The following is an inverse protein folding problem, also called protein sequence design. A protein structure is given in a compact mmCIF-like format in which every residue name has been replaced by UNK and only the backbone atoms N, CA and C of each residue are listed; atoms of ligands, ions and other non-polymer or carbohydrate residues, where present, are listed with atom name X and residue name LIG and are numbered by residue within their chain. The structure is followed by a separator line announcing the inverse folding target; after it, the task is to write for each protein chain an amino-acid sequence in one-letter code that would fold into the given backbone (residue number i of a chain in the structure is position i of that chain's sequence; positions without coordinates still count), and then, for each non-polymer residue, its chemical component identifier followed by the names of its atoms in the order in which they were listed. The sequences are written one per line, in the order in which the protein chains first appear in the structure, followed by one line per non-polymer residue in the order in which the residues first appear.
data_IF_057846187202
#
_entry.id   IF_057846187202
#
_cell.length_a   1.000
_cell.length_b   1.000
_cell.length_c   1.000
_cell.angle_alpha   90.00
_cell.angle_beta   90.00
_cell.angle_gamma   90.00
#
_symmetry.space_group_name_H-M   'P 1'
#
loop_
_entity.id
_entity.type
_entity.pdbx_description
1 polymer ?
#
# COMPACT_ATOMS: atom_id res chain seq x y z
N UNK A 1 16.08 2.77 -21.13
CA UNK A 1 16.46 1.35 -21.40
C UNK A 1 16.29 0.66 -19.98
N UNK A 2 15.31 0.67 -19.21
CA UNK A 2 15.20 -0.09 -17.82
C UNK A 2 13.66 -1.08 -17.76
N UNK A 3 13.07 -1.58 -18.87
CA UNK A 3 12.20 -2.22 -18.82
C UNK A 3 12.79 -3.60 -19.28
N UNK A 4 13.75 -4.38 -19.34
CA UNK A 4 14.14 -5.32 -19.52
C UNK A 4 14.92 -5.98 -18.08
N UNK A 5 14.95 -5.07 -17.31
CA UNK A 5 15.42 -5.99 -15.56
C UNK A 5 13.78 -6.58 -15.06
N UNK A 6 12.83 -5.88 -14.62
CA UNK A 6 11.97 -6.34 -14.59
C UNK A 6 10.94 -7.08 -15.03
N UNK A 7 11.14 -7.33 -16.46
CA UNK A 7 10.70 -7.93 -17.41
C UNK A 7 11.32 -9.37 -16.99
N UNK A 8 12.13 -9.84 -16.68
CA UNK A 8 13.17 -11.13 -16.50
C UNK A 8 12.58 -11.45 -14.85
N UNK A 9 12.70 -10.66 -14.21
CA UNK A 9 11.92 -11.23 -12.93
C UNK A 9 10.82 -11.74 -13.23
N UNK A 10 9.99 -11.66 -13.93
CA UNK A 10 8.53 -11.98 -14.17
C UNK A 10 8.10 -13.33 -15.03
N UNK A 11 9.60 -13.31 -15.88
CA UNK A 11 9.66 -14.28 -16.78
C UNK A 11 9.48 -15.67 -16.48
N UNK A 12 9.52 -16.04 -15.24
CA UNK A 12 9.80 -17.03 -14.37
C UNK A 12 8.69 -17.61 -14.10
N UNK A 13 7.62 -17.39 -13.89
CA UNK A 13 6.33 -17.62 -12.83
C UNK A 13 5.01 -17.10 -14.27
N UNK A 14 5.13 -18.28 -14.73
CA UNK A 14 4.16 -18.65 -15.77
C UNK A 14 2.37 -19.01 -15.63
N UNK A 15 2.29 -18.13 -14.29
CA UNK A 15 0.77 -18.28 -13.66
C UNK A 15 0.09 -17.22 -13.79
N UNK A 16 0.72 -16.20 -13.75
CA UNK A 16 -0.05 -14.65 -13.56
C UNK A 16 0.03 -13.66 -15.00
N UNK A 17 0.73 -14.00 -16.18
CA UNK A 17 1.15 -13.54 -17.17
C UNK A 17 -0.56 -12.43 -17.53
N UNK A 18 -0.98 -13.52 -17.85
CA UNK A 18 -2.70 -13.03 -17.98
C UNK A 18 -3.19 -12.30 -17.65
N UNK A 19 -2.89 -12.00 -15.59
CA UNK A 19 -3.35 -11.00 -14.99
C UNK A 19 -2.45 -9.71 -14.68
N UNK A 20 -1.87 -9.54 -15.80
CA UNK A 20 -0.79 -8.34 -15.12
C UNK A 20 -1.52 -7.24 -15.82
N UNK A 21 -1.48 -5.95 -14.87
CA UNK A 21 -2.08 -4.78 -15.34
C UNK A 21 -1.13 -4.08 -15.71
N UNK A 22 -0.93 -3.31 -16.72
CA UNK A 22 0.32 -2.18 -17.56
C UNK A 22 -0.85 -0.87 -17.07
N UNK A 23 -0.27 0.14 -16.56
CA UNK A 23 -0.63 1.14 -15.86
C UNK A 23 0.43 2.31 -16.84
N UNK A 24 0.01 3.66 -17.24
CA UNK A 24 0.50 4.62 -17.54
C UNK A 24 1.84 5.80 -16.92
N UNK A 25 2.04 5.46 -15.62
CA UNK A 25 2.80 5.66 -14.50
C UNK A 25 4.13 5.46 -14.31
N UNK A 26 5.56 5.76 -14.91
CA UNK A 26 6.18 5.41 -15.00
C UNK A 26 6.85 5.44 -13.64
N UNK A 27 6.86 6.23 -12.95
CA UNK A 27 7.06 6.50 -11.43
C UNK A 27 6.37 5.29 -10.47
N UNK A 28 5.02 5.12 -10.34
CA UNK A 28 4.25 4.14 -10.05
C UNK A 28 4.95 2.64 -10.61
N UNK A 29 5.42 2.36 -11.92
CA UNK A 29 5.95 0.88 -12.36
C UNK A 29 7.33 0.85 -11.30
N UNK A 30 7.84 1.74 -11.29
CA UNK A 30 9.01 1.60 -10.23
C UNK A 30 8.94 0.93 -9.02
N UNK A 31 7.80 0.88 -8.33
CA UNK A 31 7.92 0.59 -7.00
C UNK A 31 6.59 -0.75 -7.07
N UNK A 32 5.73 -0.65 -8.06
CA UNK A 32 4.67 -1.87 -8.05
C UNK A 32 4.54 -2.41 -9.31
N UNK A 33 4.09 -3.36 -8.58
CA UNK A 33 3.74 -4.42 -10.31
C UNK A 33 2.48 -4.34 -9.95
N UNK A 34 1.32 -4.94 -10.91
CA UNK A 34 0.10 -4.79 -10.24
C UNK A 34 -0.75 -6.18 -11.05
N UNK A 35 -1.33 -7.19 -10.82
CA UNK A 35 -1.87 -8.22 -10.95
C UNK A 35 -3.56 -7.70 -10.43
N UNK A 36 -4.52 -8.45 -11.45
CA UNK A 36 -5.98 -8.08 -11.25
C UNK A 36 -6.60 -9.20 -12.24
N UNK A 37 -7.45 -9.88 -11.75
CA UNK A 37 -8.80 -10.81 -12.89
C UNK A 37 -9.50 -9.74 -13.35
N UNK A 38 -9.34 -8.56 -12.79
CA UNK A 38 -10.63 -7.51 -13.63
C UNK A 38 -9.79 -6.32 -14.08
N UNK A 39 -8.92 -5.96 -15.13
CA UNK A 39 -8.31 -5.13 -15.77
C UNK A 39 -8.80 -3.51 -16.05
N UNK A 40 -10.32 -3.82 -15.53
CA UNK A 40 -10.92 -2.40 -15.77
C UNK A 40 -11.33 -2.15 -14.35
N UNK A 41 -11.51 -2.69 -13.92
CA UNK A 41 -11.62 -2.48 -12.53
C UNK A 41 -10.45 -1.93 -12.03
N UNK A 42 -9.23 -2.59 -12.10
CA UNK A 42 -7.42 -2.06 -11.64
C UNK A 42 -7.58 -1.22 -12.04
N UNK A 43 -7.96 -0.34 -13.34
CA UNK A 43 -7.96 0.79 -13.51
C UNK A 43 -8.70 2.42 -13.07
N UNK A 44 -10.04 1.73 -12.90
CA UNK A 44 -11.05 2.58 -11.99
C UNK A 44 -10.04 2.46 -10.48
N UNK A 45 -9.51 1.55 -9.75
CA UNK A 45 -9.07 1.79 -8.29
C UNK A 45 -7.77 2.14 -8.39
N UNK A 46 -6.90 1.98 -9.89
CA UNK A 46 -5.59 2.86 -9.86
C UNK A 46 -5.48 3.76 -10.33
N UNK A 47 -6.55 5.24 -10.39
CA UNK A 47 -6.60 6.24 -10.79
C UNK A 47 -5.33 6.91 -11.03
N UNK A 48 -4.56 7.76 -11.40
CA UNK A 48 -3.75 8.77 -11.81
C UNK A 48 -3.67 9.19 -10.19
N UNK A 49 -4.45 9.86 -9.35
CA UNK A 49 -4.29 10.52 -7.92
C UNK A 49 -3.82 9.04 -6.97
N UNK A 50 -4.56 7.91 -6.96
CA UNK A 50 -3.97 6.71 -6.14
C UNK A 50 -2.62 6.50 -6.56
N UNK A 51 -2.64 6.03 -7.97
CA UNK A 51 -0.49 5.72 -7.64
C UNK A 51 0.13 6.90 -7.48
N UNK A 52 -0.65 8.05 -7.82
CA UNK A 52 0.70 9.19 -6.76
C UNK A 52 0.57 8.83 -5.83
N UNK A 53 -0.43 9.14 -4.86
CA UNK A 53 -0.74 8.68 -3.31
C UNK A 53 0.20 7.58 -2.75
N UNK A 54 -0.19 6.24 -3.40
CA UNK A 54 0.27 5.18 -3.16
C UNK A 54 2.44 5.58 -3.32
N UNK A 55 2.36 5.94 -4.58
CA UNK A 55 3.85 6.32 -4.92
C UNK A 55 4.64 6.93 -3.45
N UNK A 56 4.10 8.43 -3.24
CA UNK A 56 4.49 9.09 -2.23
C UNK A 56 4.06 8.57 -0.81
N UNK A 57 3.54 7.73 -0.44
CA UNK A 57 3.21 6.76 0.57
C UNK A 57 4.59 6.05 0.70
N UNK A 58 5.18 5.05 -0.16
CA UNK A 58 6.52 4.26 -0.63
C UNK A 58 7.36 4.83 0.13
N UNK A 59 7.62 6.02 -0.76
CA UNK A 59 8.65 6.80 -0.68
C UNK A 59 8.87 7.41 1.24
N UNK A 60 7.83 8.30 1.47
CA UNK A 60 7.61 8.44 3.04
C UNK A 60 7.80 7.32 4.12
N UNK A 61 7.55 6.41 3.77
CA UNK A 61 7.96 5.09 4.75
C UNK A 61 8.94 4.27 4.39
N UNK A 62 9.72 4.73 3.42
CA UNK A 62 11.16 4.25 2.54
C UNK A 62 11.09 2.43 2.90
N UNK A 63 9.98 1.71 3.05
CA UNK A 63 10.03 0.57 3.15
C UNK A 63 9.15 -0.35 2.28
N UNK A 64 8.87 -1.73 2.06
CA UNK A 64 7.99 -2.10 0.65
C UNK A 64 6.73 -2.39 1.29
N UNK A 65 5.79 -1.78 0.71
CA UNK A 65 4.28 -1.40 0.67
C UNK A 65 3.68 -2.66 -0.31
N UNK A 66 2.86 -3.21 0.06
CA UNK A 66 1.70 -4.41 -0.40
C UNK A 66 0.20 -3.85 -0.66
N UNK A 67 -0.06 -3.95 -1.18
CA UNK A 67 -1.98 -3.04 -1.56
C UNK A 67 -2.87 -4.02 -1.89
N UNK A 68 -3.76 -4.49 -1.48
CA UNK A 68 -4.67 -5.69 -1.89
C UNK A 68 -6.50 -4.81 -1.75
N UNK A 69 -6.91 -4.75 -2.76
CA UNK A 69 -8.16 -4.37 -3.02
C UNK A 69 -9.03 -5.42 -3.45
N UNK A 70 -9.99 -5.39 -2.15
CA UNK A 70 -11.08 -6.81 -2.28
C UNK A 70 -12.16 -6.12 -1.77
N UNK A 71 -13.42 -6.25 -2.36
CA UNK A 71 -14.87 -5.97 -2.56
C UNK A 71 -14.52 -4.35 -1.75
N UNK A 72 -14.84 -3.95 -0.39
CA UNK A 72 -14.90 -2.53 -0.15
C UNK A 72 -14.13 -2.44 0.60
N UNK A 73 -13.00 -2.80 0.93
CA UNK A 73 -11.81 -3.26 1.65
C UNK A 73 -10.05 -2.97 0.79
N UNK A 74 -9.98 -2.06 1.30
CA UNK A 74 -8.15 -1.81 1.05
C UNK A 74 -7.46 -2.42 2.36
N UNK A 75 -6.23 -3.42 2.18
CA UNK A 75 -5.54 -3.80 2.64
C UNK A 75 -4.19 -3.39 2.56
N UNK A 76 -3.85 -2.65 3.30
CA UNK A 76 -2.38 -2.19 3.21
C UNK A 76 -1.06 -3.67 4.15
N UNK A 77 -0.51 -3.71 3.93
CA UNK A 77 1.02 -4.59 4.36
C UNK A 77 2.28 -3.51 4.16
N UNK A 78 2.62 -3.46 5.18
CA UNK A 78 4.23 -2.52 5.39
C UNK A 78 5.21 -3.30 6.25
N UNK A 79 6.33 -3.95 5.45
CA UNK A 79 7.34 -3.92 6.62
C UNK A 79 7.79 -3.17 7.39
N UNK A 80 7.22 -3.26 8.62
CA UNK A 80 7.72 -2.28 9.42
C UNK A 80 9.22 -2.91 10.35
N UNK A 81 9.86 -2.11 10.93
CA UNK A 81 11.35 -2.71 11.53
C UNK A 81 11.00 -2.95 12.73
N UNK A 82 10.23 -2.42 13.43
CA UNK A 82 9.62 -2.49 15.08
C UNK A 82 8.23 -3.20 14.93
N UNK A 83 8.01 -3.89 16.28
CA UNK A 83 6.23 -3.94 16.48
C UNK A 83 5.26 -3.01 16.45
N UNK A 84 5.02 -2.31 16.04
CA UNK A 84 3.70 -1.34 16.57
C UNK A 84 2.61 -2.02 17.02
N UNK A 85 2.43 -1.35 17.98
CA UNK A 85 0.73 -1.20 18.33
C UNK A 85 0.92 -2.70 19.24
N UNK A 86 2.47 -2.78 19.65
CA UNK A 86 2.49 -3.89 20.64
C UNK A 86 3.20 -3.51 22.01
N UNK A 87 2.16 -3.54 23.56
CA UNK A 87 2.42 -3.16 24.32
C UNK A 87 3.89 -3.76 24.67
N UNK A 88 5.25 -3.45 25.92
CA UNK A 88 6.18 -4.03 26.17
C UNK A 88 5.50 -5.47 26.78
N UNK A 89 6.22 -6.74 26.40
CA UNK A 89 5.83 -7.82 27.05
C UNK A 89 6.37 -7.85 28.65
N UNK A 90 7.26 -6.80 28.76
CA UNK A 90 7.45 -6.55 30.48
C UNK A 90 7.49 -5.05 30.66
N UNK A 91 7.18 -4.50 31.46
CA UNK A 91 6.64 -3.41 32.21
C UNK A 91 5.12 -2.76 32.65
N UNK A 92 4.97 -1.66 33.28
CA UNK A 92 3.96 -1.32 33.85
C UNK A 92 2.98 -0.51 32.25
N UNK A 93 1.91 -0.79 32.20
CA UNK A 93 1.14 -0.38 30.89
C UNK A 93 0.38 0.69 31.32
N UNK A 94 0.76 1.57 32.24
CA UNK A 94 0.25 3.01 32.41
C UNK A 94 1.59 3.71 32.42
N UNK A 95 2.88 3.45 31.82
CA UNK A 95 3.39 4.67 31.63
C UNK A 95 3.32 5.47 30.44
N UNK A 96 3.27 6.81 30.98
CA UNK A 96 2.87 7.69 30.04
C UNK A 96 3.95 7.95 28.73
N UNK A 97 5.14 7.34 28.80
CA UNK A 97 5.68 7.39 27.33
C UNK A 97 5.57 5.94 26.52
N UNK A 98 4.87 4.88 26.99
CA UNK A 98 4.22 4.02 26.14
C UNK A 98 2.79 4.70 25.67
N UNK A 99 2.14 5.23 26.33
CA UNK A 99 0.89 5.96 26.09
C UNK A 99 1.07 6.94 24.84
N UNK A 100 2.08 7.54 24.91
CA UNK A 100 2.50 9.05 23.91
C UNK A 100 3.58 7.68 22.46
N UNK A 101 4.34 6.96 22.57
CA UNK A 101 4.50 6.07 21.73
C UNK A 101 3.01 5.14 21.01
N UNK A 102 2.34 4.91 21.79
CA UNK A 102 1.19 4.42 20.69
C UNK A 102 0.48 5.05 19.88
N UNK A 103 0.23 6.46 20.85
CA UNK A 103 -0.95 7.18 20.04
C UNK A 103 0.14 7.85 18.76
N UNK A 104 1.37 8.20 18.73
CA UNK A 104 2.07 8.32 17.13
C UNK A 104 2.06 6.98 16.53
N UNK A 105 1.89 6.26 16.61
CA UNK A 105 1.57 5.05 15.58
C UNK A 105 0.29 5.22 15.56
N UNK A 106 -0.83 5.58 16.56
CA UNK A 106 -2.12 5.49 15.57
C UNK A 106 -2.32 6.54 14.79
N UNK A 107 -1.58 7.53 15.09
CA UNK A 107 -1.79 8.84 14.51
C UNK A 107 -0.90 8.51 12.72
N UNK A 108 0.26 7.68 13.45
CA UNK A 108 0.81 7.25 11.56
C UNK A 108 -0.16 6.29 10.87
N UNK A 109 -0.90 5.72 11.41
CA UNK A 109 -1.79 4.86 10.68
C UNK A 109 -3.38 5.38 9.65
N UNK A 110 -3.38 6.63 11.15
CA UNK A 110 -4.31 7.28 10.71
C UNK A 110 -4.03 8.13 9.31
N UNK A 111 -3.10 9.02 9.66
CA UNK A 111 -2.04 9.70 8.32
C UNK A 111 -2.15 8.84 7.02
N UNK A 112 -2.15 7.91 6.87
CA UNK A 112 -1.98 6.68 5.56
C UNK A 112 -3.72 6.79 5.03
N UNK A 113 -4.35 6.62 6.16
CA UNK A 113 -6.17 7.12 5.56
C UNK A 113 -6.27 8.39 4.73
N UNK A 114 -5.91 9.58 5.60
CA UNK A 114 -5.69 10.42 5.20
C UNK A 114 -4.91 10.49 3.79
N UNK A 115 -4.17 10.34 3.92
CA UNK A 115 -2.95 10.79 2.61
C UNK A 115 -3.13 9.47 1.46
N UNK A 116 -3.87 8.20 1.58
CA UNK A 116 -4.59 7.64 0.53
C UNK A 116 -6.21 8.36 0.09
N UNK A 117 -6.51 9.11 0.85
CA UNK A 117 -7.97 9.84 0.68
C UNK A 117 -9.08 8.95 0.94
N UNK A 118 -8.93 8.20 1.65
CA UNK A 118 -10.04 6.73 1.65
C UNK A 118 -10.72 7.52 2.39
N UNK A 119 -11.01 8.38 2.70
CA UNK A 119 -12.29 8.63 3.53
C UNK A 119 -13.50 9.51 2.73
N UNK A 120 -12.77 10.54 1.61
CA UNK A 120 -13.92 10.68 0.86
C UNK A 120 -14.92 10.11 0.11
N UNK A 121 -16.00 10.68 -0.06
CA UNK A 121 -17.03 9.44 -0.77
C UNK A 121 -16.92 9.33 -2.34
N UNK A 122 -15.96 8.30 -2.38
CA UNK A 122 -15.56 7.82 -3.72
C UNK A 122 -16.53 6.47 -3.82
N UNK A 123 -17.21 5.92 -2.43
CA UNK A 123 -17.62 4.31 -2.67
C UNK A 123 -19.64 5.21 -2.02
N UNK A 124 -20.06 5.53 -2.79
CA UNK A 124 -21.62 5.72 -3.30
C UNK A 124 -21.90 4.59 -4.11
N UNK A 125 -21.97 3.63 -3.49
CA UNK A 125 -22.52 2.44 -4.51
C UNK A 125 -24.02 2.70 -4.49
N UNK A 126 -24.37 2.72 -6.24
CA UNK A 126 -25.66 2.81 -6.94
C UNK A 126 -26.66 1.80 -5.89
#
# INVERSE_FOLDING_TARGET
MFGSLLGRFLQNCNLLEDQAVRLEDPVFEQYFSVYSTDQVEARYLLSPSMMARLTALRQRLDTNLRVLFDSNRIVIAIDLASSWLEPPAFGALADPALVEHIETELDSVLGIVTELDLNTRIWSKA
#
